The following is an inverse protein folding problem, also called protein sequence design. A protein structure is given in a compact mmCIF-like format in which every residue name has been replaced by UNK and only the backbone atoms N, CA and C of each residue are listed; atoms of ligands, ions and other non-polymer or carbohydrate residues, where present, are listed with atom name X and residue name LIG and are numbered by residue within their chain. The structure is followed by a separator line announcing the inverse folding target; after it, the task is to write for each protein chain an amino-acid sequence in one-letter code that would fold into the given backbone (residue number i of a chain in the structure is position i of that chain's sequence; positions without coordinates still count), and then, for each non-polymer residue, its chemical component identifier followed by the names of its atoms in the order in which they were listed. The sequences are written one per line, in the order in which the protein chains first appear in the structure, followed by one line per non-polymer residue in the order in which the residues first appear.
data_IF_792555724372
#
_entry.id   IF_792555724372
#
_cell.length_a   1.000
_cell.length_b   1.000
_cell.length_c   1.000
_cell.angle_alpha   90.00
_cell.angle_beta   90.00
_cell.angle_gamma   90.00
#
_symmetry.space_group_name_H-M   'P 1'
#
loop_
_entity.id
_entity.type
_entity.pdbx_description
1 polymer ?
#
# COMPACT_ATOMS: atom_id res chain seq x y z
N UNK A 1 26.56 -6.69 -57.28
CA UNK A 1 27.00 -6.88 -56.07
C UNK A 1 28.23 -6.09 -55.43
N UNK A 2 28.88 -5.24 -55.73
CA UNK A 2 29.52 -4.09 -54.86
C UNK A 2 28.54 -3.30 -53.81
N UNK A 3 27.40 -3.28 -54.40
CA UNK A 3 26.13 -2.68 -53.22
C UNK A 3 25.51 -3.42 -52.22
N UNK A 4 25.14 -4.59 -52.33
CA UNK A 4 24.44 -5.66 -51.48
C UNK A 4 25.72 -5.96 -50.47
N UNK A 5 27.33 -6.48 -50.57
CA UNK A 5 28.03 -6.28 -50.05
C UNK A 5 28.06 -5.03 -48.93
N UNK A 6 28.28 -3.67 -49.20
CA UNK A 6 27.87 -2.65 -48.51
C UNK A 6 26.85 -2.72 -47.72
N UNK A 7 25.93 -2.88 -47.89
CA UNK A 7 24.79 -2.82 -46.94
C UNK A 7 24.44 -4.36 -46.23
N UNK A 8 24.63 -5.33 -46.42
CA UNK A 8 25.33 -6.34 -45.28
C UNK A 8 26.26 -5.88 -44.25
N UNK A 9 27.31 -5.33 -44.74
CA UNK A 9 28.53 -4.77 -43.16
C UNK A 9 27.69 -3.89 -42.64
N UNK A 10 26.86 -3.02 -43.58
CA UNK A 10 26.36 -1.76 -42.46
C UNK A 10 25.40 -2.24 -41.52
N UNK A 11 24.82 -3.47 -41.94
CA UNK A 11 23.98 -4.10 -40.39
C UNK A 11 24.36 -5.06 -39.56
N UNK A 12 25.61 -5.14 -39.33
CA UNK A 12 26.41 -5.76 -38.40
C UNK A 12 26.86 -5.04 -37.87
N UNK A 13 27.20 -3.63 -38.31
CA UNK A 13 27.23 -2.82 -37.51
C UNK A 13 26.63 -1.92 -36.23
N UNK A 14 25.42 -2.20 -36.43
CA UNK A 14 24.10 -1.88 -36.04
C UNK A 14 23.58 -2.52 -34.74
N UNK A 15 24.22 -4.09 -34.57
CA UNK A 15 24.18 -4.98 -33.68
C UNK A 15 24.98 -4.80 -32.33
N UNK A 16 26.19 -4.43 -32.41
CA UNK A 16 27.05 -3.90 -31.61
C UNK A 16 27.42 -2.95 -30.78
N UNK A 17 26.09 -2.03 -30.55
CA UNK A 17 26.40 -0.67 -30.08
C UNK A 17 25.11 -1.39 -28.75
N UNK A 18 24.68 -2.16 -28.72
CA UNK A 18 24.22 -2.34 -27.63
C UNK A 18 24.20 -3.72 -26.95
N UNK A 19 25.73 -3.57 -26.32
CA UNK A 19 26.50 -4.36 -25.20
C UNK A 19 25.89 -3.58 -23.95
N UNK A 20 25.29 -4.18 -23.53
CA UNK A 20 24.55 -4.36 -21.90
C UNK A 20 25.85 -4.50 -21.44
N UNK A 21 26.57 -3.43 -20.73
CA UNK A 21 27.61 -4.00 -20.13
C UNK A 21 27.29 -3.90 -18.69
N UNK A 22 27.65 -5.22 -18.06
CA UNK A 22 27.19 -5.31 -16.84
C UNK A 22 27.74 -5.24 -15.44
N UNK A 23 27.11 -4.95 -14.65
CA UNK A 23 27.91 -3.91 -13.33
C UNK A 23 29.10 -4.84 -13.12
N UNK A 24 30.01 -4.18 -13.25
CA UNK A 24 31.55 -4.66 -12.21
C UNK A 24 31.27 -5.18 -10.95
N UNK A 25 32.10 -6.26 -10.60
CA UNK A 25 32.07 -7.24 -9.39
C UNK A 25 31.61 -6.06 -8.14
N UNK A 26 32.38 -4.69 -7.90
CA UNK A 26 32.31 -3.57 -6.90
C UNK A 26 30.83 -2.98 -7.09
N UNK A 27 30.17 -2.47 -7.93
CA UNK A 27 29.09 -2.12 -8.37
C UNK A 27 27.76 -3.49 -8.24
N UNK A 28 27.94 -4.23 -8.20
CA UNK A 28 27.27 -5.73 -8.13
C UNK A 28 27.19 -5.50 -6.12
N UNK A 29 28.79 -5.64 -5.30
CA UNK A 29 28.67 -5.62 -4.28
C UNK A 29 28.12 -4.30 -3.74
N UNK A 30 27.99 -3.16 -3.94
CA UNK A 30 27.00 -2.03 -3.43
C UNK A 30 25.73 -1.74 -3.62
N UNK A 31 25.36 -2.56 -5.08
CA UNK A 31 23.66 -3.02 -5.40
C UNK A 31 23.72 -3.53 -4.08
N UNK A 32 24.18 -4.73 -4.12
CA UNK A 32 23.56 -5.66 -3.16
C UNK A 32 23.36 -5.22 -1.70
N UNK A 33 24.64 -4.53 -1.05
CA UNK A 33 24.56 -3.70 0.19
C UNK A 33 23.43 -2.85 0.06
N UNK A 34 23.23 -1.69 -0.90
CA UNK A 34 21.61 -0.97 -0.98
C UNK A 34 20.79 -1.83 -1.01
N UNK A 35 20.34 -3.14 -1.84
CA UNK A 35 19.05 -3.99 -1.57
C UNK A 35 19.21 -4.35 -0.14
N UNK A 36 19.58 -4.30 0.77
CA UNK A 36 20.22 -5.07 2.14
C UNK A 36 19.40 -3.85 2.73
N UNK A 37 19.57 -2.86 2.76
CA UNK A 37 19.76 -1.52 3.38
C UNK A 37 18.47 -1.46 3.17
N UNK A 38 17.79 -0.95 2.06
CA UNK A 38 16.55 -1.08 1.68
C UNK A 38 15.27 -2.58 2.38
N UNK A 39 15.57 -3.05 2.01
CA UNK A 39 15.17 -4.19 2.63
C UNK A 39 14.91 -4.21 4.17
N UNK A 40 15.97 -3.85 5.26
CA UNK A 40 16.21 -3.41 6.25
C UNK A 40 15.18 -2.49 7.29
N UNK A 41 14.66 -1.70 5.91
CA UNK A 41 14.06 0.08 6.11
C UNK A 41 13.15 -0.20 6.11
N UNK A 42 12.11 -1.31 5.52
CA UNK A 42 11.08 -1.98 5.20
C UNK A 42 10.18 -1.96 6.53
N UNK A 43 8.59 -1.06 6.57
CA UNK A 43 8.40 -1.04 8.12
C UNK A 43 7.58 -2.62 8.09
N UNK A 44 7.93 -2.90 9.35
CA UNK A 44 6.68 -3.86 9.48
C UNK A 44 4.91 -3.74 9.71
N UNK A 45 4.79 -4.20 9.55
CA UNK A 45 2.83 -4.68 9.44
C UNK A 45 2.87 -3.83 10.84
N UNK A 46 2.55 -4.04 12.03
CA UNK A 46 2.30 -3.73 12.77
C UNK A 46 2.95 -1.87 13.40
N UNK A 47 4.18 -1.81 12.78
CA UNK A 47 3.69 -0.20 12.32
C UNK A 47 2.94 0.65 11.81
N UNK A 48 2.41 -0.02 10.46
CA UNK A 48 1.57 0.64 9.56
C UNK A 48 0.31 0.82 10.17
N UNK A 49 -0.16 -0.52 10.46
CA UNK A 49 -1.34 -0.75 11.84
C UNK A 49 -1.53 0.29 12.39
N UNK A 50 0.26 0.84 13.23
CA UNK A 50 -0.51 2.18 14.31
C UNK A 50 -0.80 3.14 13.46
N UNK A 51 -0.39 3.32 12.63
CA UNK A 51 -1.00 4.29 11.18
C UNK A 51 -2.79 4.15 11.31
N UNK A 52 -2.47 3.42 10.81
CA UNK A 52 -4.44 2.69 10.82
C UNK A 52 -5.37 3.03 11.61
N UNK A 53 -4.86 2.65 13.00
CA UNK A 53 -5.69 3.22 14.23
C UNK A 53 -5.13 4.10 15.17
N UNK A 54 -4.42 5.52 14.65
CA UNK A 54 -4.06 6.64 14.68
C UNK A 54 -5.33 7.47 13.78
N UNK A 55 -5.23 7.02 12.76
CA UNK A 55 -6.09 7.73 11.66
C UNK A 55 -7.76 7.56 11.62
N UNK A 56 -7.90 6.38 12.43
CA UNK A 56 -9.01 5.66 12.68
C UNK A 56 -9.62 6.85 14.17
N UNK A 57 -8.55 6.60 14.75
CA UNK A 57 -8.86 7.56 16.04
C UNK A 57 -9.45 9.23 15.94
N UNK A 58 -8.38 9.75 14.66
CA UNK A 58 -8.60 11.22 13.83
C UNK A 58 -9.94 11.33 13.44
N UNK A 59 -10.39 10.25 12.22
CA UNK A 59 -11.73 10.11 11.81
C UNK A 59 -12.72 10.37 12.62
N UNK A 60 -12.57 9.42 13.89
CA UNK A 60 -13.85 9.54 14.92
C UNK A 60 -13.93 10.97 15.64
N UNK A 61 -12.34 11.66 15.67
CA UNK A 61 -12.90 12.83 16.22
C UNK A 61 -13.54 13.98 14.87
N UNK A 62 -13.18 13.76 14.15
CA UNK A 62 -14.00 14.68 13.29
C UNK A 62 -15.18 14.26 12.59
N UNK A 63 -15.56 13.26 12.72
CA UNK A 63 -17.02 12.64 12.46
C UNK A 63 -17.47 13.63 13.69
N UNK A 64 -17.35 13.44 15.13
CA UNK A 64 -17.48 14.38 16.15
C UNK A 64 -18.18 15.54 16.13
N UNK A 65 -17.13 16.47 15.17
CA UNK A 65 -17.13 17.40 15.21
C UNK A 65 -17.47 18.72 13.93
N UNK A 66 -18.00 17.36 13.70
CA UNK A 66 -18.22 17.73 11.69
C UNK A 66 -17.75 18.23 11.09
N UNK A 67 -16.63 17.98 11.42
CA UNK A 67 -15.36 18.20 10.11
C UNK A 67 -15.30 17.28 9.50
N UNK A 68 -15.83 17.65 7.96
CA UNK A 68 -16.19 16.43 6.63
C UNK A 68 -14.75 16.71 5.91
N UNK A 69 -14.09 17.59 5.94
CA UNK A 69 -13.07 17.81 5.20
C UNK A 69 -11.74 16.80 5.88
N UNK A 70 -11.88 17.36 7.31
CA UNK A 70 -10.98 16.21 8.60
C UNK A 70 -11.46 15.12 7.76
N UNK A 71 -12.32 14.35 8.02
CA UNK A 71 -13.21 13.36 7.94
C UNK A 71 -12.68 12.50 6.51
N UNK A 72 -13.19 13.25 5.06
CA UNK A 72 -12.17 12.90 4.29
C UNK A 72 -10.89 12.54 3.91
N UNK A 73 -9.99 13.31 4.72
CA UNK A 73 -8.31 13.61 4.70
C UNK A 73 -8.27 12.14 5.41
N UNK A 74 -8.76 11.93 6.67
CA UNK A 74 -8.28 10.73 7.67
C UNK A 74 -9.10 9.54 6.92
N UNK A 75 -9.92 9.15 5.70
CA UNK A 75 -10.22 8.33 5.47
C UNK A 75 -9.22 8.11 4.19
N UNK A 76 -8.75 8.90 3.45
CA UNK A 76 -7.63 8.89 2.44
C UNK A 76 -6.36 8.42 3.10
N UNK A 77 -5.76 8.55 3.65
CA UNK A 77 -4.61 8.40 5.04
C UNK A 77 -4.76 6.92 5.45
N UNK A 78 -5.73 6.70 5.94
CA UNK A 78 -5.99 4.91 5.65
C UNK A 78 -6.02 4.36 4.65
N UNK A 79 -6.56 4.70 3.62
CA UNK A 79 -6.44 4.24 1.92
C UNK A 79 -5.11 3.77 1.50
N UNK A 80 -4.05 5.44 1.88
CA UNK A 80 -2.76 5.52 1.74
C UNK A 80 -1.80 3.94 2.35
N UNK A 81 -2.36 4.57 3.98
CA UNK A 81 -1.66 3.02 4.72
C UNK A 81 -1.91 1.69 4.13
N UNK A 82 -3.42 1.30 3.66
CA UNK A 82 -3.60 -0.22 3.19
C UNK A 82 -2.62 0.02 1.62
N UNK A 83 -2.46 1.25 0.78
CA UNK A 83 -1.99 1.31 -0.87
C UNK A 83 -0.21 0.54 -0.28
N UNK A 84 0.15 1.50 0.94
CA UNK A 84 1.69 0.91 1.16
C UNK A 84 1.77 -0.40 2.10
N UNK A 85 1.27 -0.83 2.71
CA UNK A 85 1.47 -2.42 2.86
C UNK A 85 1.40 -3.53 1.53
N UNK A 86 -0.03 -2.86 0.59
CA UNK A 86 0.12 -4.01 -0.89
C UNK A 86 1.38 -3.92 -1.76
N UNK A 87 1.79 -2.43 -1.73
CA UNK A 87 2.92 -1.86 -2.61
C UNK A 87 4.60 -2.60 -1.86
N UNK A 88 4.22 -2.49 -0.93
CA UNK A 88 5.78 -2.88 -0.39
C UNK A 88 6.18 -4.11 -0.11
N UNK A 89 4.63 -4.82 0.03
CA UNK A 89 4.91 -6.52 0.46
C UNK A 89 4.57 -6.68 1.28
N UNK A 90 4.23 -6.07 2.43
CA UNK A 90 4.76 -6.35 3.51
C UNK A 90 3.37 -7.47 4.17
N UNK A 91 4.00 -8.01 4.92
CA UNK A 91 3.51 -9.31 5.56
C UNK A 91 3.97 -9.84 6.98
N UNK A 92 2.92 -10.30 7.84
CA UNK A 92 3.12 -10.74 8.79
C UNK A 92 3.05 -12.27 9.29
N UNK A 93 3.79 -13.40 10.11
CA UNK A 93 3.62 -14.46 10.39
C UNK A 93 2.03 -14.76 11.17
N UNK A 94 1.06 -13.88 11.85
CA UNK A 94 -0.22 -13.98 11.98
C UNK A 94 -1.02 -13.91 10.79
N UNK A 95 -0.60 -13.12 9.87
CA UNK A 95 -1.40 -13.02 8.44
C UNK A 95 -2.13 -14.12 7.87
N UNK A 96 -3.32 -14.48 7.44
CA UNK A 96 -3.74 -16.06 7.34
C UNK A 96 -3.76 -15.91 6.02
N UNK A 97 -4.12 -14.73 5.02
CA UNK A 97 -4.17 -14.66 3.81
C UNK A 97 -3.15 -13.40 3.68
N UNK A 98 -2.92 -13.16 1.92
CA UNK A 98 -2.05 -11.88 1.77
C UNK A 98 -3.07 -10.40 2.10
N UNK A 99 -2.52 -9.46 2.46
CA UNK A 99 -3.47 -8.27 2.92
C UNK A 99 -4.47 -7.70 2.39
N UNK A 100 -3.69 -7.93 0.89
CA UNK A 100 -4.98 -7.34 -0.21
C UNK A 100 -6.37 -8.31 -0.17
N UNK A 101 -6.29 -9.67 0.29
CA UNK A 101 -7.26 -10.04 0.55
C UNK A 101 -7.74 -9.70 1.75
N UNK A 102 -7.28 -9.24 2.34
CA UNK A 102 -8.06 -8.73 3.81
C UNK A 102 -8.72 -7.11 3.34
N UNK A 103 -7.88 -6.21 2.75
CA UNK A 103 -8.01 -5.51 2.42
C UNK A 103 -9.59 -5.33 1.18
N UNK A 104 -9.55 -6.11 0.73
CA UNK A 104 -10.69 -5.96 -0.56
C UNK A 104 -11.99 -6.74 0.38
N UNK A 105 -12.42 -7.69 1.61
CA UNK A 105 -13.12 -8.06 1.97
C UNK A 105 -13.31 -7.08 3.30
N UNK A 106 -12.73 -6.02 3.53
CA UNK A 106 -12.31 -5.65 5.30
C UNK A 106 -12.59 -4.09 4.73
N UNK A 107 -11.97 -3.71 3.83
CA UNK A 107 -11.48 -2.30 3.36
C UNK A 107 -12.25 -1.60 2.70
N UNK A 108 -11.78 -2.04 1.54
CA UNK A 108 -12.38 -0.90 0.01
C UNK A 108 -13.86 -0.75 0.50
N UNK A 109 -14.86 -1.09 0.63
CA UNK A 109 -16.21 -0.69 0.24
C UNK A 109 -16.55 0.32 1.33
N UNK A 110 -15.82 0.00 2.80
CA UNK A 110 -16.53 1.06 3.68
C UNK A 110 -15.54 2.32 3.69
N UNK A 111 -14.14 2.16 3.52
CA UNK A 111 -13.43 3.41 2.96
C UNK A 111 -14.14 4.12 1.70
N UNK A 112 -14.69 3.51 0.98
CA UNK A 112 -15.13 4.36 -0.54
C UNK A 112 -16.50 4.65 -0.24
N UNK A 113 -17.24 3.97 0.59
CA UNK A 113 -18.58 4.88 1.40
C UNK A 113 -17.95 5.79 2.21
N UNK A 114 -17.32 5.66 3.23
CA UNK A 114 -16.75 6.71 4.34
C UNK A 114 -16.61 8.26 3.47
N UNK A 115 -15.59 7.99 2.55
CA UNK A 115 -15.32 9.12 1.44
C UNK A 115 -16.51 9.71 0.81
N UNK A 116 -17.18 9.22 0.32
CA UNK A 116 -18.48 9.97 -0.46
C UNK A 116 -19.26 10.62 0.72
N UNK A 117 -19.80 9.43 2.33
CA UNK A 117 -20.88 10.05 3.01
C UNK A 117 -19.84 11.38 3.35
N UNK A 118 -18.89 11.50 3.63
CA UNK A 118 -17.76 12.79 3.81
C UNK A 118 -18.06 13.77 3.12
N UNK A 119 -17.80 13.69 1.72
CA UNK A 119 -18.48 14.57 0.24
C UNK A 119 -19.50 15.05 0.54
N UNK A 120 -20.25 14.23 0.75
CA UNK A 120 -22.12 14.71 1.05
C UNK A 120 -22.61 15.27 2.30
N UNK A 121 -21.40 15.30 3.20
CA UNK A 121 -21.41 15.49 4.70
C UNK A 121 -22.78 15.06 5.39
N UNK A 122 -23.02 13.81 5.21
CA UNK A 122 -23.55 13.44 5.54
C UNK A 122 -23.41 12.47 7.00
N UNK A 123 -23.90 13.61 8.54
CA UNK A 123 -23.17 13.34 9.59
C UNK A 123 -23.80 11.44 10.13
N UNK A 124 -24.82 11.27 9.81
CA UNK A 124 -25.60 10.10 10.25
C UNK A 124 -24.80 8.95 9.56
N UNK A 125 -24.97 9.00 8.05
CA UNK A 125 -24.53 8.04 7.42
C UNK A 125 -23.06 7.54 7.63
N UNK A 126 -22.21 8.91 7.88
CA UNK A 126 -20.36 8.73 8.79
C UNK A 126 -20.34 8.16 9.62
N UNK A 127 -21.23 8.62 10.58
CA UNK A 127 -21.38 7.68 12.12
C UNK A 127 -21.51 6.25 11.85
N UNK A 128 -22.43 5.81 11.32
CA UNK A 128 -23.03 4.21 11.23
C UNK A 128 -21.82 3.38 10.23
N UNK A 129 -21.15 4.38 9.16
CA UNK A 129 -20.16 3.65 8.70
C UNK A 129 -19.12 3.96 9.48
N UNK A 130 -18.85 4.75 10.32
CA UNK A 130 -17.50 4.28 10.80
C UNK A 130 -17.75 3.44 11.82
N UNK A 131 -18.85 2.91 12.57
CA UNK A 131 -18.89 1.88 13.67
C UNK A 131 -18.81 0.48 12.36
N UNK A 132 -19.57 0.70 11.10
CA UNK A 132 -19.34 -0.49 10.49
C UNK A 132 -17.55 -0.70 9.93
N UNK A 133 -16.86 0.29 9.63
CA UNK A 133 -15.42 0.02 9.65
C UNK A 133 -14.70 -0.26 11.18
N UNK A 134 -14.85 0.33 12.08
CA UNK A 134 -14.19 -0.49 13.26
C UNK A 134 -14.78 -2.00 13.11
N UNK A 135 -16.01 -2.02 13.39
CA UNK A 135 -16.29 -3.66 13.07
C UNK A 135 -15.69 -4.44 12.39
N UNK A 136 -15.52 -3.78 11.54
CA UNK A 136 -14.28 -4.76 9.86
C UNK A 136 -13.32 -4.90 10.22
N UNK A 137 -12.39 -4.03 11.62
CA UNK A 137 -11.43 -3.63 11.75
C UNK A 137 -10.82 -4.95 12.88
N UNK A 138 -11.90 -4.95 13.17
CA UNK A 138 -11.87 -6.33 14.22
C UNK A 138 -12.72 -7.57 13.50
N UNK A 139 -12.87 -7.82 13.01
CA UNK A 139 -13.45 -8.79 12.02
C UNK A 139 -12.07 -9.07 11.19
N UNK A 140 -11.19 -8.47 10.72
CA UNK A 140 -9.63 -8.96 10.06
C UNK A 140 -8.74 -9.20 11.29
N UNK A 141 -8.83 -8.70 12.66
CA UNK A 141 -7.84 -9.06 13.51
C UNK A 141 -8.71 -10.31 14.14
N UNK A 142 -9.94 -10.66 14.65
CA UNK A 142 -10.53 -12.37 14.32
C UNK A 142 -10.06 -13.29 13.56
N UNK A 143 -10.14 -13.02 12.26
CA UNK A 143 -10.14 -13.73 11.91
C UNK A 143 -8.12 -14.15 11.42
N UNK A 144 -7.76 -13.17 11.72
CA UNK A 144 -6.28 -13.45 11.75
C UNK A 144 -5.24 -13.81 13.31
N UNK A 145 -6.82 -14.43 14.21
CA UNK A 145 -6.14 -14.54 15.27
C UNK A 145 -5.60 -13.86 16.49
N UNK A 146 -6.19 -11.81 16.04
CA UNK A 146 -5.60 -11.12 16.61
C UNK A 146 -6.74 -10.33 17.70
N UNK A 147 -8.06 -11.24 17.92
CA UNK A 147 -9.08 -10.17 18.43
C UNK A 147 -8.46 -9.98 19.92
N UNK A 148 -7.51 -9.81 20.30
CA UNK A 148 -6.92 -9.32 21.59
C UNK A 148 -6.69 -7.43 21.00
N UNK A 149 -6.39 -7.60 19.77
CA UNK A 149 -5.60 -6.28 19.16
C UNK A 149 -7.40 -5.38 18.72
N UNK A 150 -8.03 -5.09 19.75
CA UNK A 150 -9.54 -5.06 19.90
C UNK A 150 -9.49 -3.23 19.25
N UNK A 151 -10.49 -2.67 18.52
CA UNK A 151 -10.80 -1.44 18.05
C UNK A 151 -11.86 -1.35 18.92
N UNK A 152 -12.21 -0.17 19.61
CA UNK A 152 -12.98 0.71 20.03
C UNK A 152 -13.52 1.83 19.10
#
# INVERSE_FOLDING_TARGET
MKIVVIISCLFILLIGACQTQSPSNSQQQEIDSLKSVINQLKPGLGEVMTQFEYHHDRLSGAIGQHDFERASYEVDEIKEAAEKIMQLHITNDKLQQPFSFFFEKYLKNSLDILADNATKKDTAALRSNFVALTNNCNGCHHENNMSFMKIN
#
